data_IF_874908973123
#
_entry.id   IF_874908973123
#
_cell.length_a   1.000
_cell.length_b   1.000
_cell.length_c   1.000
_cell.angle_alpha   90.00
_cell.angle_beta   90.00
_cell.angle_gamma   90.00
#
_symmetry.space_group_name_H-M   'P 1'
#
loop_
_entity.id
_entity.type
_entity.pdbx_description
1 polymer ?
#
# COMPACT_ATOMS: atom_id res chain seq x y z
N UNK A 1 13.57 0.85 -35.35
CA UNK A 1 11.89 1.58 -34.88
C UNK A 1 12.03 1.88 -33.16
N UNK A 2 12.16 2.65 -32.81
CA UNK A 2 12.53 2.89 -31.37
C UNK A 2 11.28 3.81 -31.04
N UNK A 3 10.51 3.00 -30.04
CA UNK A 3 8.92 3.21 -29.60
C UNK A 3 9.53 3.68 -28.20
N UNK A 4 10.68 3.30 -27.04
CA UNK A 4 10.78 3.80 -25.68
C UNK A 4 12.17 5.17 -26.08
N UNK A 5 11.20 6.08 -26.38
CA UNK A 5 12.08 7.56 -26.24
C UNK A 5 11.51 7.92 -24.72
N UNK A 6 12.18 8.18 -23.88
CA UNK A 6 11.88 9.72 -23.01
C UNK A 6 11.28 8.96 -21.31
N UNK A 7 12.09 8.11 -20.88
CA UNK A 7 11.75 8.29 -19.10
C UNK A 7 13.31 8.53 -18.86
N UNK A 8 14.32 9.76 -18.87
CA UNK A 8 15.11 10.41 -18.42
C UNK A 8 14.79 10.86 -17.18
N UNK A 9 14.80 9.96 -15.98
CA UNK A 9 14.92 10.31 -14.69
C UNK A 9 15.63 11.47 -14.46
N UNK A 10 14.28 12.70 -13.88
CA UNK A 10 15.31 13.99 -13.54
C UNK A 10 15.30 13.75 -11.94
N UNK A 11 17.15 13.10 -12.26
CA UNK A 11 17.69 13.14 -10.77
C UNK A 11 18.81 14.31 -11.25
N UNK A 12 18.27 15.89 -11.39
CA UNK A 12 18.78 16.62 -11.13
C UNK A 12 18.51 17.84 -10.51
N UNK A 13 19.67 18.91 -10.04
CA UNK A 13 18.87 20.16 -9.56
C UNK A 13 17.88 21.04 -9.65
N UNK A 14 17.10 21.18 -8.28
CA UNK A 14 16.31 22.58 -8.46
C UNK A 14 15.58 23.65 -10.04
N UNK A 15 14.64 22.64 -10.67
CA UNK A 15 14.04 23.40 -11.47
C UNK A 15 12.16 23.42 -10.60
N UNK A 16 11.69 23.92 -10.26
CA UNK A 16 10.37 24.76 -9.53
C UNK A 16 9.61 24.06 -10.74
N UNK A 17 9.18 23.07 -9.91
CA UNK A 17 8.01 22.43 -11.25
C UNK A 17 6.82 23.43 -11.18
N UNK A 18 6.55 24.08 -12.21
CA UNK A 18 4.35 24.88 -12.35
C UNK A 18 3.81 24.13 -12.17
N UNK A 19 3.37 24.26 -11.02
CA UNK A 19 2.13 23.88 -10.50
C UNK A 19 0.89 24.23 -11.28
N UNK A 20 0.69 24.90 -12.41
CA UNK A 20 -0.38 24.84 -13.50
C UNK A 20 -0.19 23.88 -14.62
N UNK A 21 0.77 23.00 -14.91
CA UNK A 21 0.56 22.07 -16.13
C UNK A 21 0.54 20.61 -15.53
N UNK A 22 0.85 20.29 -14.25
CA UNK A 22 0.41 19.14 -13.66
C UNK A 22 -0.33 18.32 -13.39
N UNK A 23 -0.09 17.17 -14.51
CA UNK A 23 -1.68 16.23 -14.70
C UNK A 23 -2.51 15.53 -13.69
N UNK A 24 -3.66 15.34 -13.64
CA UNK A 24 -4.38 15.45 -12.39
C UNK A 24 -4.37 14.23 -11.61
N UNK A 25 -3.39 13.40 -11.73
CA UNK A 25 -3.24 12.18 -11.01
C UNK A 25 -1.71 12.25 -10.44
N UNK A 26 -0.67 13.16 -10.83
CA UNK A 26 0.30 13.68 -10.10
C UNK A 26 0.05 14.47 -8.83
N UNK A 27 -1.18 15.58 -8.89
CA UNK A 27 -1.80 16.08 -7.42
C UNK A 27 -2.30 14.81 -6.49
N UNK A 28 -2.05 14.15 -6.63
CA UNK A 28 -2.79 13.20 -5.44
C UNK A 28 -1.64 12.65 -5.68
N UNK A 29 -0.77 12.48 -6.02
CA UNK A 29 1.13 11.77 -5.59
C UNK A 29 1.27 12.80 -4.71
N UNK A 30 1.94 13.86 -5.24
CA UNK A 30 1.81 15.38 -4.08
C UNK A 30 1.45 15.35 -3.28
N UNK A 31 -0.14 15.29 -3.06
CA UNK A 31 -0.85 15.44 -1.82
C UNK A 31 -0.57 14.38 -0.68
N UNK A 32 -0.03 13.44 -0.85
CA UNK A 32 0.48 12.21 -0.10
C UNK A 32 1.76 12.75 0.22
N UNK A 33 2.70 13.35 -0.44
CA UNK A 33 3.89 14.25 -0.02
C UNK A 33 3.96 15.06 0.65
N UNK A 34 2.74 15.88 0.91
CA UNK A 34 2.57 17.29 1.02
C UNK A 34 2.43 16.93 2.85
N UNK A 35 3.42 17.82 3.84
CA UNK A 35 3.35 17.58 5.05
C UNK A 35 1.60 18.15 5.81
N UNK A 36 1.03 18.79 5.43
CA UNK A 36 -0.63 18.98 5.63
C UNK A 36 -1.44 17.83 5.39
N UNK A 37 -0.94 16.36 4.80
CA UNK A 37 -1.33 15.44 4.62
C UNK A 37 -0.88 14.32 6.14
N UNK A 38 0.11 15.13 6.97
CA UNK A 38 0.44 14.11 8.04
C UNK A 38 0.19 14.73 9.41
N UNK A 39 -0.73 15.48 9.40
CA UNK A 39 -1.24 15.87 10.61
C UNK A 39 -3.03 15.19 11.45
N UNK A 40 -3.10 13.82 10.98
CA UNK A 40 -3.89 13.16 11.46
C UNK A 40 -3.55 11.75 12.18
N UNK A 41 -2.22 11.70 12.64
CA UNK A 41 -1.20 11.15 13.39
C UNK A 41 -1.37 10.67 14.66
N UNK A 42 -1.44 12.12 15.09
CA UNK A 42 -1.58 12.55 16.78
C UNK A 42 -3.27 12.68 17.22
N UNK A 43 -4.40 12.04 16.36
CA UNK A 43 -5.40 12.07 16.63
C UNK A 43 -5.96 10.51 17.49
N UNK A 44 -6.61 10.89 18.66
CA UNK A 44 -6.91 9.43 19.29
C UNK A 44 -7.78 8.59 17.95
N UNK A 45 -7.46 7.44 17.47
CA UNK A 45 -8.30 6.70 16.83
C UNK A 45 -9.80 6.61 17.32
N UNK A 46 -11.08 7.20 16.05
CA UNK A 46 -12.19 6.95 16.78
C UNK A 46 -12.77 5.55 16.30
N UNK A 47 -14.15 4.99 16.63
CA UNK A 47 -14.71 3.53 16.39
C UNK A 47 -15.25 3.89 14.70
N UNK A 48 -15.30 4.57 14.30
CA UNK A 48 -16.01 4.72 13.01
C UNK A 48 -14.49 4.72 11.96
N UNK A 49 -13.57 5.14 12.21
CA UNK A 49 -12.02 4.96 11.97
C UNK A 49 -11.34 3.44 12.03
N UNK A 50 -11.27 2.68 13.04
CA UNK A 50 -11.15 1.26 13.44
C UNK A 50 -12.17 0.29 12.52
N UNK A 51 -13.64 0.59 12.68
CA UNK A 51 -14.61 0.04 11.21
C UNK A 51 -13.55 0.13 10.20
N UNK A 52 -13.79 1.37 9.38
CA UNK A 52 -13.27 1.93 8.33
C UNK A 52 -11.81 1.19 7.76
N UNK A 53 -10.95 0.82 8.80
CA UNK A 53 -9.38 0.03 8.72
C UNK A 53 -10.07 -1.88 8.72
N UNK A 54 -11.09 -2.20 9.27
CA UNK A 54 -11.46 -3.55 9.08
C UNK A 54 -11.89 -3.42 8.17
N UNK A 55 -12.95 -2.42 7.09
CA UNK A 55 -13.48 -3.04 5.52
C UNK A 55 -12.02 -2.58 4.78
N UNK A 56 -11.25 -2.07 4.77
CA UNK A 56 -9.72 -2.00 4.45
C UNK A 56 -9.22 -3.57 4.03
N UNK A 57 -9.11 -4.23 5.23
CA UNK A 57 -7.99 -5.37 5.40
C UNK A 57 -9.52 -6.53 5.75
N UNK A 58 -10.93 -6.16 4.86
CA UNK A 58 -11.69 -7.18 5.11
C UNK A 58 -12.41 -8.28 5.90
N UNK A 59 -12.25 -7.50 7.28
CA UNK A 59 -12.55 -7.98 9.00
C UNK A 59 -13.83 -7.28 8.73
N UNK A 60 -14.65 -8.51 9.83
CA UNK A 60 -16.00 -8.33 10.33
C UNK A 60 -15.23 -8.11 11.75
N UNK A 61 -16.05 -6.99 12.43
CA UNK A 61 -15.78 -7.00 14.11
C UNK A 61 -16.99 -6.82 14.06
N UNK A 62 -17.37 -6.92 15.55
CA UNK A 62 -18.49 -7.01 16.78
C UNK A 62 -18.21 -5.98 16.92
N UNK A 63 -19.83 -5.68 17.90
CA UNK A 63 -19.75 -3.65 18.60
C UNK A 63 -18.30 -4.17 19.26
N UNK A 64 -17.93 -4.92 20.60
CA UNK A 64 -17.42 -5.57 21.15
C UNK A 64 -15.97 -4.90 20.50
N UNK A 65 -15.95 -5.97 20.00
CA UNK A 65 -14.43 -5.64 19.06
C UNK A 65 -14.19 -3.95 18.71
N UNK A 66 -15.16 -3.83 17.81
CA UNK A 66 -15.06 -2.01 17.58
C UNK A 66 -14.33 -1.63 19.28
N UNK A 67 -15.02 -1.47 20.20
CA UNK A 67 -14.27 -0.69 20.73
C UNK A 67 -12.79 -1.20 21.36
N UNK A 68 -12.83 -2.71 21.84
CA UNK A 68 -11.80 -2.52 21.97
C UNK A 68 -10.50 -2.77 21.76
N UNK A 69 -10.72 -2.66 20.12
CA UNK A 69 -9.53 -2.65 19.06
C UNK A 69 -9.08 -1.05 19.05
N UNK A 70 -10.37 0.10 19.57
CA UNK A 70 -10.47 1.37 19.52
C UNK A 70 -9.54 1.61 20.79
N UNK A 71 -9.42 1.36 21.97
CA UNK A 71 -8.50 1.22 22.90
C UNK A 71 -6.92 0.66 22.37
N UNK A 72 -7.15 -0.16 22.01
CA UNK A 72 -5.37 -0.97 21.95
C UNK A 72 -5.17 -0.49 20.52
N UNK A 73 -5.49 -0.29 19.83
CA UNK A 73 -5.02 0.71 18.69
C UNK A 73 -4.61 2.14 19.24
N UNK A 74 -5.19 2.16 19.96
CA UNK A 74 -4.90 4.25 20.32
C UNK A 74 -3.76 3.61 21.01
N UNK A 75 -3.61 2.70 22.35
CA UNK A 75 -2.42 2.74 22.92
C UNK A 75 -0.66 2.18 22.36
N UNK A 76 -1.51 1.44 20.80
CA UNK A 76 -0.16 1.32 20.16
C UNK A 76 0.40 2.83 19.67
N UNK A 77 -0.88 2.84 19.22
CA UNK A 77 0.10 4.27 17.71
C UNK A 77 0.55 5.26 19.05
N UNK A 78 -0.41 5.48 20.21
CA UNK A 78 0.45 6.34 21.25
C UNK A 78 1.89 6.01 22.26
N UNK A 79 2.21 4.96 21.57
CA UNK A 79 3.79 4.23 22.21
C UNK A 79 4.69 4.41 20.32
N UNK A 80 4.16 3.99 19.32
CA UNK A 80 4.82 4.65 18.05
C UNK A 80 5.13 5.67 18.17
N UNK A 81 4.13 6.63 18.87
CA UNK A 81 4.54 8.40 18.63
C UNK A 81 6.09 8.80 19.12
N UNK A 82 6.34 8.05 20.02
CA UNK A 82 7.43 8.17 20.38
C UNK A 82 8.87 8.08 19.59
N UNK A 83 8.69 7.47 18.39
CA UNK A 83 9.56 7.52 17.03
C UNK A 83 9.98 9.02 16.41
N UNK A 84 8.42 9.92 16.67
CA UNK A 84 8.74 11.13 16.38
C UNK A 84 9.64 12.16 17.28
N UNK A 85 10.20 11.50 17.73
CA UNK A 85 11.10 12.33 19.07
C UNK A 85 12.55 12.47 17.96
N UNK A 86 12.70 11.70 17.23
CA UNK A 86 14.21 11.66 16.47
C UNK A 86 14.04 11.89 15.37
N UNK A 87 15.03 12.89 15.30
CA UNK A 87 15.20 13.43 14.00
C UNK A 87 15.61 12.66 12.58
N UNK A 88 14.96 12.64 11.70
CA UNK A 88 15.43 11.67 10.72
C UNK A 88 15.41 12.41 9.36
N UNK A 89 15.51 13.77 9.15
CA UNK A 89 15.45 14.60 7.95
C UNK A 89 16.76 14.43 7.22
N UNK A 90 17.96 13.76 7.44
CA UNK A 90 19.14 13.58 7.03
C UNK A 90 19.01 12.11 6.59
N UNK A 91 18.33 11.47 7.11
CA UNK A 91 17.94 10.02 7.12
C UNK A 91 17.79 9.08 5.89
N UNK A 92 17.93 8.80 4.80
CA UNK A 92 16.95 8.07 4.32
C UNK A 92 16.45 6.52 4.13
N UNK A 93 14.96 6.84 4.02
CA UNK A 93 14.34 5.48 4.25
C UNK A 93 15.13 4.13 3.74
N UNK A 94 14.73 3.39 4.33
CA UNK A 94 15.58 1.92 4.71
C UNK A 94 13.95 1.03 4.00
N UNK A 95 13.76 0.38 2.84
CA UNK A 95 12.90 0.06 2.19
C UNK A 95 13.75 -1.78 2.08
N UNK A 96 14.83 -1.89 2.07
CA UNK A 96 15.56 -3.37 2.12
C UNK A 96 16.85 -3.01 2.96
N UNK A 97 17.27 -4.02 3.29
CA UNK A 97 17.72 -4.20 4.58
C UNK A 97 19.53 -4.80 3.30
N UNK A 98 19.39 -5.35 2.28
CA UNK A 98 19.86 -5.57 1.08
C UNK A 98 19.89 -4.22 0.03
N UNK A 99 21.21 -3.89 -0.97
CA UNK A 99 21.24 -3.44 -2.09
C UNK A 99 20.36 -4.31 -3.28
N UNK A 100 19.33 -3.91 -3.26
CA UNK A 100 18.63 -4.57 -4.02
C UNK A 100 18.89 -4.14 -6.02
N UNK A 101 19.05 -5.02 -7.10
CA UNK A 101 19.49 -4.87 -7.88
C UNK A 101 18.04 -5.18 -8.76
N UNK A 102 18.02 -4.93 -10.01
CA UNK A 102 16.97 -5.38 -10.85
C UNK A 102 17.01 -6.75 -10.89
N UNK A 103 16.22 -7.71 -10.43
CA UNK A 103 15.91 -9.46 -10.71
C UNK A 103 15.35 -9.47 -12.33
N UNK A 104 15.53 -9.68 -12.78
CA UNK A 104 14.81 -10.07 -14.45
C UNK A 104 14.84 -11.31 -14.56
N UNK A 105 13.78 -11.99 -14.98
CA UNK A 105 13.48 -13.36 -15.24
C UNK A 105 13.51 -13.16 -16.77
N UNK A 106 14.01 -13.93 -17.62
CA UNK A 106 13.92 -14.58 -19.19
C UNK A 106 12.92 -14.43 -19.50
N UNK A 107 12.36 -14.07 -20.68
CA UNK A 107 10.76 -14.25 -21.57
C UNK A 107 10.52 -15.36 -22.32
N UNK A 108 10.62 -16.41 -21.49
CA UNK A 108 10.52 -17.93 -21.92
C UNK A 108 9.60 -18.62 -21.21
N UNK A 109 8.80 -19.61 -21.68
CA UNK A 109 7.41 -20.03 -21.60
C UNK A 109 7.62 -21.26 -20.51
N UNK A 110 6.94 -21.69 -19.34
CA UNK A 110 7.73 -22.20 -18.59
C UNK A 110 6.04 -23.47 -18.16
N UNK A 111 6.28 -25.01 -17.69
CA UNK A 111 5.49 -25.82 -17.61
C UNK A 111 3.97 -24.86 -16.66
N UNK A 112 2.60 -24.56 -16.53
CA UNK A 112 2.08 -24.40 -15.88
C UNK A 112 1.65 -25.39 -14.47
N UNK A 113 0.75 -25.20 -13.47
CA UNK A 113 -0.07 -25.91 -12.66
C UNK A 113 -0.49 -26.98 -13.73
N UNK A 114 -0.94 -28.07 -13.22
CA UNK A 114 -2.12 -28.86 -13.91
C UNK A 114 -3.94 -28.18 -13.26
N UNK A 115 -4.66 -28.14 -13.83
CA UNK A 115 -5.83 -27.69 -13.57
C UNK A 115 -6.16 -28.48 -12.11
N UNK A 116 -5.95 -29.96 -11.65
CA UNK A 116 -6.01 -30.51 -10.60
C UNK A 116 -5.66 -30.09 -9.55
N UNK A 117 -3.87 -29.59 -9.82
CA UNK A 117 -3.50 -29.43 -8.44
C UNK A 117 -3.53 -27.84 -8.37
N UNK A 118 -4.10 -26.83 -9.53
CA UNK A 118 -4.16 -25.59 -9.05
C UNK A 118 -5.85 -25.76 -8.26
N UNK A 119 -6.64 -26.46 -8.34
CA UNK A 119 -7.87 -26.40 -7.44
C UNK A 119 -8.14 -27.27 -6.37
N UNK A 120 -6.80 -28.18 -5.86
CA UNK A 120 -6.95 -28.99 -5.24
C UNK A 120 -7.18 -28.43 -3.55
N UNK A 121 -6.77 -27.10 -3.25
CA UNK A 121 -7.31 -26.56 -2.35
C UNK A 121 -8.42 -25.43 -1.99
N UNK A 122 -9.05 -25.81 -3.65
CA UNK A 122 -10.00 -24.49 -3.76
C UNK A 122 -11.30 -24.87 -2.48
N UNK A 123 -11.74 -23.76 -2.29
CA UNK A 123 -12.74 -24.28 -0.99
C UNK A 123 -14.27 -24.67 -1.89
N UNK A 124 -13.93 -24.53 -2.88
CA UNK A 124 -14.88 -24.75 -3.97
C UNK A 124 -14.63 -24.63 -5.10
N UNK A 125 -14.99 -25.97 -6.34
CA UNK A 125 -14.65 -26.00 -7.74
C UNK A 125 -15.98 -26.44 -8.62
N UNK A 126 -16.12 -26.33 -9.79
CA UNK A 126 -17.01 -26.43 -10.49
C UNK A 126 -15.62 -26.48 -12.10
N UNK A 127 -15.78 -27.84 -12.38
CA UNK A 127 -14.54 -28.25 -13.21
C UNK A 127 -13.82 -27.81 -13.36
N UNK A 128 -13.53 -26.78 -14.49
CA UNK A 128 -12.20 -25.75 -14.75
C UNK A 128 -11.93 -24.33 -14.00
N UNK A 129 -12.65 -24.55 -12.98
CA UNK A 129 -13.36 -23.09 -12.20
C UNK A 129 -13.27 -22.88 -10.80
N UNK A 130 -13.06 -22.31 -10.22
CA UNK A 130 -12.94 -21.83 -8.77
C UNK A 130 -14.32 -20.73 -8.65
N UNK A 131 -15.31 -21.57 -7.41
CA UNK A 131 -16.75 -21.15 -7.34
C UNK A 131 -16.95 -20.19 -6.25
N UNK A 132 -16.97 -18.56 -6.45
CA UNK A 132 -17.35 -17.87 -6.06
C UNK A 132 -18.82 -17.03 -5.97
N UNK A 133 -19.14 -15.86 -5.39
CA UNK A 133 -20.15 -15.40 -4.90
C UNK A 133 -20.08 -14.38 -6.01
N UNK A 134 -21.39 -14.06 -6.88
CA UNK A 134 -21.12 -13.14 -7.83
C UNK A 134 -21.02 -11.79 -7.61
N UNK A 135 -19.52 -11.19 -8.19
CA UNK A 135 -19.67 -9.43 -7.70
C UNK A 135 -20.81 -8.89 -8.54
N UNK A 136 -21.48 -7.90 -7.94
CA UNK A 136 -22.53 -7.43 -8.58
C UNK A 136 -21.76 -6.17 -8.61
#
# INVERSE_FOLDING_TARGET
>A
MDVFGGIELAVEGNRQVDRKNIVPWLSSLFRLQSPEAREDFGMPLTSERVQQVARLARLTLAASEVELFTRQLNDILNYVEKLGELDTTDVPPMAHVLDVQNAFRDDATQGSLSVEEALANAPAAQRLFFVVPRVI
#
